data_IF_235408383135
#
_entry.id   IF_235408383135
#
_cell.length_a   1.000
_cell.length_b   1.000
_cell.length_c   1.000
_cell.angle_alpha   90.00
_cell.angle_beta   90.00
_cell.angle_gamma   90.00
#
_symmetry.space_group_name_H-M   'P 1'
#
loop_
_entity.id
_entity.type
_entity.pdbx_description
1 polymer ?
#
# COMPACT_ATOMS: atom_id res chain seq x y z
N UNK A 1 44.40 -17.33 23.98
CA UNK A 1 44.84 -16.17 22.98
C UNK A 1 43.88 -16.01 22.16
N UNK A 2 42.26 -15.95 22.42
CA UNK A 2 41.92 -14.60 22.87
C UNK A 2 41.67 -13.55 21.42
N UNK A 3 40.47 -13.33 21.49
CA UNK A 3 40.22 -11.96 20.27
C UNK A 3 38.51 -12.08 19.85
N UNK A 4 37.93 -11.49 21.14
CA UNK A 4 36.57 -11.99 21.53
C UNK A 4 36.37 -10.19 20.66
N UNK A 5 35.84 -9.41 19.50
CA UNK A 5 35.68 -8.11 19.64
C UNK A 5 33.96 -7.76 19.90
N UNK A 6 33.64 -7.40 21.81
CA UNK A 6 32.73 -7.17 22.20
C UNK A 6 32.38 -5.38 21.45
N UNK A 7 31.43 -5.47 20.89
CA UNK A 7 30.95 -4.03 20.40
C UNK A 7 29.57 -3.88 21.58
N UNK A 8 30.22 -3.20 23.00
CA UNK A 8 29.21 -3.01 23.84
C UNK A 8 28.61 -1.35 23.27
N UNK A 9 27.25 -1.18 23.10
CA UNK A 9 26.55 0.04 22.93
C UNK A 9 25.12 -0.21 23.69
N UNK A 10 25.93 0.25 25.33
CA UNK A 10 24.40 0.72 26.27
C UNK A 10 24.42 2.27 25.86
N UNK A 11 23.34 2.65 24.92
CA UNK A 11 23.07 3.93 25.19
C UNK A 11 21.90 3.49 25.08
N UNK A 12 20.60 4.06 26.61
CA UNK A 12 19.69 4.27 26.91
C UNK A 12 19.54 5.72 26.93
N UNK A 13 18.86 6.27 25.38
CA UNK A 13 18.56 7.42 25.38
C UNK A 13 16.88 7.07 24.85
N UNK A 14 15.94 6.73 25.99
CA UNK A 14 14.79 7.34 25.47
C UNK A 14 14.25 8.35 24.73
N UNK A 15 13.92 8.40 23.60
CA UNK A 15 12.61 8.80 22.71
C UNK A 15 11.67 8.20 22.70
N UNK A 16 11.01 8.17 23.27
CA UNK A 16 9.25 7.89 23.32
C UNK A 16 9.07 8.72 21.98
N UNK A 17 8.89 8.32 21.13
CA UNK A 17 8.33 8.01 19.68
C UNK A 17 7.22 8.66 19.98
N UNK A 18 6.21 9.51 20.26
CA UNK A 18 4.80 9.47 19.86
C UNK A 18 4.71 9.42 18.89
N UNK A 19 4.02 7.53 18.43
CA UNK A 19 3.52 6.96 17.29
C UNK A 19 2.09 7.82 17.36
N UNK A 20 1.87 9.10 16.57
CA UNK A 20 0.76 9.32 16.59
C UNK A 20 -0.17 8.60 15.13
N UNK A 21 -0.43 7.90 15.70
CA UNK A 21 -1.75 7.03 15.18
C UNK A 21 -2.66 8.35 14.75
N UNK A 22 -2.55 8.61 13.47
CA UNK A 22 -3.49 10.29 13.07
C UNK A 22 -4.76 9.82 13.53
N UNK A 23 -5.13 10.64 14.35
CA UNK A 23 -6.52 10.36 14.93
C UNK A 23 -7.46 11.01 13.76
N UNK A 24 -8.65 9.59 13.90
CA UNK A 24 -9.82 10.11 13.09
C UNK A 24 -10.58 11.38 13.89
N UNK A 25 -10.56 12.18 12.79
CA UNK A 25 -11.53 13.56 13.22
C UNK A 25 -13.11 12.62 13.53
N UNK A 26 -13.73 13.64 14.42
CA UNK A 26 -15.10 12.92 15.32
C UNK A 26 -16.20 13.04 13.69
N UNK A 27 -16.12 13.79 12.70
CA UNK A 27 -16.68 13.53 11.17
C UNK A 27 -16.55 12.53 11.04
N UNK A 28 -15.10 12.18 10.67
CA UNK A 28 -14.31 10.88 9.84
C UNK A 28 -14.82 9.32 10.46
N UNK A 29 -14.75 9.96 12.10
CA UNK A 29 -15.49 8.47 12.90
C UNK A 29 -17.02 8.21 12.27
N UNK A 30 -17.78 9.25 12.64
CA UNK A 30 -19.19 9.45 12.12
C UNK A 30 -19.38 9.06 10.49
N UNK A 31 -19.08 9.30 9.66
CA UNK A 31 -19.01 8.67 8.27
C UNK A 31 -18.23 8.00 8.16
N UNK A 32 -17.56 7.01 8.82
CA UNK A 32 -16.68 5.75 8.26
C UNK A 32 -17.70 4.66 8.93
N UNK A 33 -18.92 5.09 10.31
CA UNK A 33 -20.11 4.32 10.67
C UNK A 33 -20.90 4.14 9.67
N UNK A 34 -21.22 5.53 9.14
CA UNK A 34 -22.55 5.54 8.01
C UNK A 34 -22.07 4.97 6.30
N UNK A 35 -21.26 5.06 6.71
CA UNK A 35 -20.36 4.00 5.28
C UNK A 35 -20.57 2.40 5.24
N UNK A 36 -19.88 2.18 6.49
CA UNK A 36 -20.15 0.93 7.00
C UNK A 36 -21.69 0.34 6.77
N UNK A 37 -22.30 0.98 7.41
CA UNK A 37 -23.74 0.88 7.45
C UNK A 37 -24.32 0.91 6.40
N UNK A 38 -23.95 1.56 5.41
CA UNK A 38 -24.64 1.26 4.00
C UNK A 38 -24.11 0.61 3.36
N UNK A 39 -22.84 -0.52 3.59
CA UNK A 39 -22.23 -1.49 2.67
C UNK A 39 -22.90 -2.87 2.80
N UNK A 40 -23.25 -2.67 4.67
CA UNK A 40 -23.96 -3.82 5.11
C UNK A 40 -25.46 -3.79 4.33
N UNK A 41 -25.90 -3.09 4.18
CA UNK A 41 -27.39 -2.63 3.54
C UNK A 41 -27.32 -2.96 1.89
N UNK A 42 -26.25 -2.63 1.15
CA UNK A 42 -26.27 -2.66 -0.39
C UNK A 42 -25.93 -3.99 -0.80
N UNK A 43 -24.77 -4.65 0.20
CA UNK A 43 -24.01 -5.68 -0.71
C UNK A 43 -24.46 -6.93 0.27
N UNK A 44 -24.58 -7.70 -0.13
CA UNK A 44 -24.43 -9.69 0.22
C UNK A 44 -23.60 -10.37 0.57
N UNK A 45 -22.12 -9.83 0.15
CA UNK A 45 -20.97 -10.38 -0.11
C UNK A 45 -20.16 -10.18 0.92
N UNK A 46 -19.24 -11.06 0.98
CA UNK A 46 -18.03 -10.99 2.95
C UNK A 46 -17.33 -10.03 2.71
N UNK A 47 -16.59 -9.83 1.44
CA UNK A 47 -15.48 -8.99 1.46
C UNK A 47 -15.62 -7.44 1.64
N UNK A 48 -16.96 -6.79 2.10
CA UNK A 48 -17.20 -5.34 2.20
C UNK A 48 -16.79 -5.59 3.90
N UNK A 49 -16.97 -6.47 4.61
CA UNK A 49 -16.76 -6.41 5.96
C UNK A 49 -15.23 -6.38 6.83
N UNK A 50 -14.50 -6.94 5.56
CA UNK A 50 -12.65 -7.14 5.75
C UNK A 50 -12.35 -5.73 6.01
N UNK A 51 -13.07 -4.59 5.13
CA UNK A 51 -12.73 -3.46 4.96
C UNK A 51 -12.02 -2.49 6.24
N UNK A 52 -10.75 -2.04 6.43
CA UNK A 52 -10.34 -1.30 7.53
C UNK A 52 -10.76 0.17 7.34
N UNK A 53 -10.86 0.77 8.32
CA UNK A 53 -11.11 2.15 8.76
C UNK A 53 -10.12 3.28 8.31
N UNK A 54 -9.40 2.74 7.74
CA UNK A 54 -8.46 3.39 7.22
C UNK A 54 -8.32 3.38 5.44
N UNK A 55 -9.23 2.77 5.11
CA UNK A 55 -9.30 2.00 3.62
C UNK A 55 -11.00 3.17 3.60
N UNK A 56 -11.79 2.99 4.50
CA UNK A 56 -12.93 3.18 4.32
C UNK A 56 -12.50 5.07 4.57
N UNK A 57 -11.75 5.35 5.05
CA UNK A 57 -11.30 6.95 5.52
C UNK A 57 -10.76 7.82 3.55
N UNK A 58 -9.82 6.56 3.24
CA UNK A 58 -9.34 6.78 1.95
C UNK A 58 -10.15 7.08 0.68
N UNK A 59 -11.26 6.45 1.02
CA UNK A 59 -12.47 6.54 -0.04
C UNK A 59 -13.96 7.84 0.02
N UNK A 60 -13.57 8.13 1.73
CA UNK A 60 -14.31 9.02 2.22
C UNK A 60 -13.65 11.07 1.30
N UNK A 61 -12.58 10.52 2.06
CA UNK A 61 -11.62 11.74 1.59
C UNK A 61 -11.37 12.07 -0.12
N UNK A 62 -11.32 10.66 -0.73
CA UNK A 62 -11.21 10.79 -2.48
C UNK A 62 -12.67 11.21 -2.80
N UNK A 63 -13.71 11.25 -2.32
CA UNK A 63 -14.91 12.15 -2.57
C UNK A 63 -15.93 13.00 -1.36
N UNK A 64 -14.89 13.73 -1.03
CA UNK A 64 -15.06 14.70 -0.26
C UNK A 64 -16.10 14.56 1.43
N UNK A 65 -16.20 13.42 1.89
CA UNK A 65 -16.99 12.92 2.92
C UNK A 65 -17.76 13.04 2.48
N UNK A 66 -18.57 12.31 1.03
CA UNK A 66 -19.93 11.87 0.50
C UNK A 66 -20.35 10.81 1.23
N UNK A 67 -21.17 10.14 1.35
CA UNK A 67 -20.77 8.42 1.86
C UNK A 67 -21.54 7.62 1.10
N UNK A 68 -22.51 8.46 -0.33
CA UNK A 68 -22.89 7.73 -1.11
C UNK A 68 -22.24 7.32 -1.82
N UNK A 69 -21.08 8.62 -2.38
CA UNK A 69 -20.33 8.55 -3.42
C UNK A 69 -19.12 7.81 -3.44
N UNK A 70 -18.75 7.91 -1.97
CA UNK A 70 -17.67 6.95 -1.38
C UNK A 70 -18.08 5.36 -1.45
N UNK A 71 -19.22 5.20 -1.11
CA UNK A 71 -19.66 3.60 -1.29
C UNK A 71 -20.04 3.13 -2.51
N UNK A 72 -20.49 4.49 -3.93
CA UNK A 72 -20.25 3.36 -4.78
C UNK A 72 -18.84 3.33 -5.10
N UNK A 73 -18.18 4.28 -5.18
CA UNK A 73 -16.91 3.87 -5.51
C UNK A 73 -15.51 2.71 -5.06
N UNK A 74 -16.31 2.87 -3.69
CA UNK A 74 -15.38 1.49 -2.93
C UNK A 74 -16.24 -0.04 -3.34
N UNK A 75 -17.67 -0.08 -3.84
CA UNK A 75 -17.83 -0.87 -3.71
C UNK A 75 -17.56 -1.48 -5.63
N UNK A 76 -16.97 -0.62 -6.17
CA UNK A 76 -16.42 -1.05 -7.90
C UNK A 76 -14.99 -1.27 -7.65
N UNK A 77 -14.60 -0.57 -6.79
CA UNK A 77 -12.75 -0.92 -6.47
C UNK A 77 -13.31 -2.34 -5.89
N UNK A 78 -13.68 -2.98 -4.96
CA UNK A 78 -13.72 -4.16 -4.31
C UNK A 78 -13.92 -5.05 -5.65
N UNK A 79 -15.10 -5.13 -6.56
CA UNK A 79 -15.65 -6.25 -7.99
C UNK A 79 -14.14 -5.81 -8.42
N UNK A 80 -13.26 -4.95 -8.90
CA UNK A 80 -12.34 -4.90 -9.58
C UNK A 80 -11.13 -5.52 -8.86
N UNK A 81 -10.86 -5.29 -7.56
CA UNK A 81 -9.99 -5.82 -6.38
C UNK A 81 -10.20 -7.32 -6.97
N UNK A 82 -11.09 -7.77 -6.54
CA UNK A 82 -11.59 -9.35 -6.23
C UNK A 82 -10.78 -9.93 -7.75
N UNK A 83 -11.56 -9.39 -8.91
CA UNK A 83 -11.42 -9.74 -10.24
C UNK A 83 -9.75 -9.60 -10.78
N UNK A 84 -8.79 -8.44 -11.03
CA UNK A 84 -7.57 -8.10 -10.69
C UNK A 84 -6.88 -8.89 -10.10
N UNK A 85 -6.62 -9.17 -8.90
CA UNK A 85 -5.77 -9.55 -8.49
C UNK A 85 -6.18 -10.43 -6.50
N UNK A 86 -6.86 -11.49 -7.30
CA UNK A 86 -7.70 -12.61 -6.41
C UNK A 86 -6.68 -12.95 -5.46
N UNK A 87 -5.38 -13.33 -5.30
CA UNK A 87 -4.81 -13.63 -4.47
C UNK A 87 -4.46 -12.33 -3.24
N UNK A 88 -5.10 -11.02 -3.34
CA UNK A 88 -4.79 -10.27 -2.69
C UNK A 88 -2.97 -9.36 -2.90
N UNK A 89 -2.19 -9.62 -3.21
CA UNK A 89 -1.42 -9.24 -3.76
C UNK A 89 -0.41 -9.74 -5.33
N UNK A 90 -0.04 -8.95 -6.02
CA UNK A 90 1.25 -9.28 -7.01
C UNK A 90 2.48 -9.51 -6.73
N UNK A 91 2.85 -11.11 -7.23
CA UNK A 91 4.16 -11.63 -6.95
C UNK A 91 4.58 -11.18 -7.82
N UNK A 92 6.27 -11.52 -7.56
CA UNK A 92 7.17 -10.73 -8.62
C UNK A 92 7.49 -11.96 -9.86
N UNK A 93 6.95 -13.22 -9.92
CA UNK A 93 6.39 -14.03 -11.03
C UNK A 93 5.91 -13.72 -11.84
N UNK A 94 4.47 -12.98 -11.21
CA UNK A 94 4.01 -12.34 -12.02
C UNK A 94 3.92 -11.15 -13.77
N UNK A 95 4.97 -10.44 -12.82
CA UNK A 95 5.60 -9.22 -13.09
C UNK A 95 7.31 -9.46 -13.36
N UNK A 96 7.63 -10.45 -14.16
CA UNK A 96 9.15 -10.51 -14.14
C UNK A 96 9.61 -9.71 -15.44
N UNK A 97 9.03 -9.78 -16.61
CA UNK A 97 9.60 -8.69 -17.67
C UNK A 97 9.17 -7.35 -17.04
N UNK A 98 8.50 -6.31 -16.51
CA UNK A 98 8.58 -5.68 -15.77
C UNK A 98 9.25 -4.93 -14.83
N UNK A 99 9.86 -6.43 -13.78
CA UNK A 99 10.81 -6.28 -13.00
C UNK A 99 12.43 -6.29 -13.88
N UNK A 100 12.71 -7.00 -14.70
CA UNK A 100 13.72 -7.45 -15.61
C UNK A 100 14.42 -6.14 -15.95
N UNK A 101 13.43 -4.77 -16.48
CA UNK A 101 13.80 -3.72 -17.26
C UNK A 101 14.48 -2.78 -15.80
N UNK A 102 14.23 -2.79 -14.17
CA UNK A 102 15.03 -2.12 -13.32
C UNK A 102 14.82 -0.36 -13.46
N UNK A 103 13.31 -0.33 -13.96
CA UNK A 103 13.07 0.88 -13.76
C UNK A 103 12.66 1.24 -12.67
N UNK A 104 12.42 0.54 -11.24
CA UNK A 104 11.50 0.89 -10.28
C UNK A 104 12.48 0.33 -8.80
N UNK A 105 12.64 1.02 -8.10
CA UNK A 105 13.23 1.56 -6.91
C UNK A 105 12.46 1.89 -5.76
N UNK A 106 12.65 0.75 -4.34
CA UNK A 106 12.30 1.39 -3.19
C UNK A 106 13.60 2.17 -2.49
N UNK A 107 13.66 3.31 -2.09
CA UNK A 107 14.71 3.94 -1.68
C UNK A 107 14.41 4.69 -0.12
N UNK A 108 13.73 4.05 0.55
CA UNK A 108 13.73 4.21 2.09
C UNK A 108 12.64 4.74 2.60
N UNK A 109 12.84 5.53 3.22
CA UNK A 109 11.52 6.57 3.93
C UNK A 109 12.16 7.66 3.84
N UNK A 110 10.94 8.93 3.76
CA UNK A 110 11.10 10.12 3.98
C UNK A 110 11.37 10.68 5.57
N UNK A 111 11.52 12.19 5.58
CA UNK A 111 11.28 12.29 6.68
C UNK A 111 10.41 12.21 7.34
N UNK A 112 8.71 11.87 7.42
CA UNK A 112 7.61 11.69 7.61
C UNK A 112 7.59 10.13 8.04
N UNK A 113 8.38 9.35 7.67
CA UNK A 113 8.51 7.84 7.71
C UNK A 113 7.81 6.91 6.41
N UNK A 114 7.44 7.82 5.56
CA UNK A 114 6.81 7.20 3.82
C UNK A 114 7.47 6.47 3.09
N UNK A 115 7.02 5.69 2.99
CA UNK A 115 8.35 5.15 1.44
C UNK A 115 8.39 5.52 0.33
N UNK A 116 9.09 6.23 -0.39
CA UNK A 116 9.72 6.76 -1.18
C UNK A 116 9.81 5.34 -2.30
N UNK A 117 8.88 5.44 -3.37
CA UNK A 117 9.59 4.74 -4.70
C UNK A 117 10.19 5.55 -5.60
N UNK A 118 11.66 5.08 -6.51
CA UNK A 118 11.92 5.97 -7.53
C UNK A 118 11.65 5.30 -9.13
N UNK A 119 10.96 6.20 -9.94
CA UNK A 119 10.57 5.35 -10.96
C UNK A 119 11.20 6.09 -12.46
N UNK A 120 11.98 5.72 -12.81
CA UNK A 120 13.25 5.90 -14.26
C UNK A 120 12.53 5.75 -15.33
N UNK A 121 11.50 6.57 -15.94
CA UNK A 121 10.48 6.58 -17.05
C UNK A 121 11.72 6.71 -18.47
N UNK A 122 12.79 6.71 -18.71
CA UNK A 122 13.97 6.70 -19.57
C UNK A 122 14.35 4.93 -19.94
N UNK A 123 13.66 4.42 -18.92
CA UNK A 123 14.22 2.59 -18.59
C UNK A 123 12.81 2.36 -19.17
N UNK A 124 11.67 2.44 -19.55
CA UNK A 124 10.54 2.08 -19.99
C UNK A 124 10.51 1.83 -21.46
N UNK A 125 11.02 0.67 -21.36
CA UNK A 125 10.63 -1.15 -22.66
C UNK A 125 8.99 -1.13 -22.26
N UNK A 126 8.86 -0.70 -24.18
CA UNK A 126 7.30 -1.78 -23.82
C UNK A 126 6.91 -3.04 -24.17
N UNK A 127 6.55 -3.73 -22.97
CA UNK A 127 6.69 -5.06 -22.66
C UNK A 127 5.73 -5.67 -23.71
N UNK A 128 6.46 -6.49 -25.26
CA UNK A 128 5.65 -6.97 -25.50
C UNK A 128 5.46 -8.43 -25.84
N UNK A 129 6.01 -9.32 -23.92
CA UNK A 129 6.23 -10.65 -23.92
C UNK A 129 4.65 -10.38 -23.37
N UNK A 130 4.52 -9.74 -21.76
CA UNK A 130 3.69 -10.15 -20.95
C UNK A 130 2.37 -8.80 -21.12
N UNK A 131 2.43 -7.58 -22.29
CA UNK A 131 1.85 -6.76 -22.63
C UNK A 131 1.52 -6.03 -21.56
N UNK A 132 0.39 -5.56 -22.22
CA UNK A 132 -0.09 -4.23 -21.12
C UNK A 132 -0.31 -4.53 -19.59
N UNK A 133 -1.14 -5.74 -19.37
CA UNK A 133 -1.40 -6.52 -17.92
C UNK A 133 -0.68 -6.80 -17.02
N UNK A 134 0.49 -7.47 -17.58
CA UNK A 134 1.59 -7.55 -16.64
C UNK A 134 2.04 -5.93 -15.86
N UNK A 135 2.37 -4.97 -17.46
CA UNK A 135 2.90 -3.77 -16.74
C UNK A 135 1.41 -2.81 -15.51
N UNK A 136 0.12 -3.02 -15.65
CA UNK A 136 -0.71 -2.89 -15.02
C UNK A 136 -0.47 -3.59 -13.66
N UNK A 137 -0.53 -5.11 -13.44
CA UNK A 137 -0.11 -5.84 -12.63
C UNK A 137 1.03 -5.01 -11.73
N UNK A 138 2.33 -5.00 -12.05
CA UNK A 138 3.67 -4.02 -12.00
C UNK A 138 3.38 -3.05 -10.77
N UNK A 139 2.30 -1.77 -11.60
CA UNK A 139 1.91 -0.79 -11.11
C UNK A 139 0.92 -0.79 -10.06
N UNK A 140 0.01 -1.99 -9.96
CA UNK A 140 -0.95 -1.98 -8.41
C UNK A 140 0.29 -2.48 -7.41
N UNK A 141 0.82 -3.34 -7.69
CA UNK A 141 2.27 -4.37 -7.17
C UNK A 141 2.88 -2.86 -6.58
N UNK A 142 3.62 -2.06 -7.29
CA UNK A 142 4.61 -0.76 -6.30
C UNK A 142 3.59 -0.03 -5.80
N UNK A 143 2.16 -0.25 -5.99
CA UNK A 143 1.21 0.82 -4.92
C UNK A 143 1.36 0.46 -3.48
N UNK A 144 0.74 -1.30 -4.25
CA UNK A 144 0.66 -2.19 -2.66
C UNK A 144 2.22 -2.05 -1.54
N UNK A 145 3.32 -1.91 -2.64
CA UNK A 145 4.46 -2.01 -1.54
C UNK A 145 4.65 -0.59 -0.81
N UNK A 146 4.30 0.53 -1.44
CA UNK A 146 4.41 2.15 -1.20
C UNK A 146 3.30 2.13 0.34
N UNK A 147 2.07 1.14 0.04
CA UNK A 147 0.75 1.23 0.63
C UNK A 147 1.29 0.27 2.12
N UNK A 148 1.76 -0.74 2.12
CA UNK A 148 1.90 -1.53 3.51
C UNK A 148 3.74 -1.57 4.05
N UNK A 149 4.78 -1.29 3.25
CA UNK A 149 6.04 -0.51 3.67
C UNK A 149 6.00 0.46 5.22
N UNK A 150 5.50 0.17 6.12
CA UNK A 150 5.65 1.17 7.58
C UNK A 150 7.40 0.79 8.02
N UNK A 151 8.05 -0.10 7.33
CA UNK A 151 9.03 -0.27 8.12
C UNK A 151 10.56 -0.24 6.89
N UNK A 152 10.18 0.10 5.99
CA UNK A 152 11.08 0.69 4.67
C UNK A 152 12.26 -1.41 4.53
N UNK A 153 11.19 -1.98 4.47
CA UNK A 153 11.94 -3.78 4.27
C UNK A 153 11.81 -4.27 2.97
N UNK A 154 10.74 -3.30 2.33
CA UNK A 154 10.31 -4.16 0.62
C UNK A 154 11.64 -3.89 -0.14
N UNK A 155 12.47 -5.20 -0.48
CA UNK A 155 13.29 -4.89 -1.69
C UNK A 155 12.26 -4.99 -2.92
N UNK A 156 12.01 -4.29 -3.51
CA UNK A 156 12.02 -3.95 -4.96
C UNK A 156 13.50 -4.21 -5.66
N UNK A 157 13.82 -5.50 -6.21
CA UNK A 157 14.65 -5.32 -7.15
C UNK A 157 16.16 -4.86 -6.82
N UNK A 158 17.35 -5.39 -6.41
CA UNK A 158 18.65 -5.38 -6.54
C UNK A 158 19.12 -4.07 -5.77
N UNK A 159 19.84 -4.87 -4.68
CA UNK A 159 20.96 -3.91 -3.84
C UNK A 159 22.12 -3.53 -5.31
N UNK A 160 22.73 -2.27 -4.97
CA UNK A 160 23.65 -1.63 -5.97
C UNK A 160 24.63 -2.78 -5.77
#
# INVERSE_FOLDING_TARGET
MEGTIVVNNNNKGGQKGEEEAQDFSVQEKHKIELLRALLHKRADDPPFQAVDDYTLRRFLRARDLDVEKAATMLIKYLKWRSAFVPSGNISPSEVPNEIAQKKMFMQGLDKQGRPIAVVFGGRHIQNNKGGLDEFKRCGFGVGQIVCKDVSGQGKVCGDR
#
